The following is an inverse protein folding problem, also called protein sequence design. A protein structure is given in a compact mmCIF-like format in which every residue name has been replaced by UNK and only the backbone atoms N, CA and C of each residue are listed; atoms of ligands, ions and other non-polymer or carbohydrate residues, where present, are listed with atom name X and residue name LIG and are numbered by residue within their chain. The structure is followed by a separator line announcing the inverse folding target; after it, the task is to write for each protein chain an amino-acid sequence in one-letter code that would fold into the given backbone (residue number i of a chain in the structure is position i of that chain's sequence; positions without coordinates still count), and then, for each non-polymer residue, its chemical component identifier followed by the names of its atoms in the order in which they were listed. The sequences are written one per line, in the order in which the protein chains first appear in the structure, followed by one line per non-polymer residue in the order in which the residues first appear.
data_IF_192759460209
#
_entry.id   IF_192759460209
#
_cell.length_a   1.000
_cell.length_b   1.000
_cell.length_c   1.000
_cell.angle_alpha   90.00
_cell.angle_beta   90.00
_cell.angle_gamma   90.00
#
_symmetry.space_group_name_H-M   'P 1'
#
loop_
_entity.id
_entity.type
_entity.pdbx_description
1 polymer ?
#
# COMPACT_ATOMS: atom_id res chain seq x y z
N UNK A 1 -24.67 14.24 38.93
CA UNK A 1 -23.80 13.52 37.63
C UNK A 1 -22.57 14.23 37.32
N UNK A 2 -21.44 12.97 37.64
CA UNK A 2 -20.01 13.01 37.17
C UNK A 2 -19.49 13.60 36.15
N UNK A 3 -19.21 15.08 36.09
CA UNK A 3 -18.59 15.66 35.36
C UNK A 3 -16.98 15.15 35.12
N UNK A 4 -16.45 14.37 35.93
CA UNK A 4 -14.88 13.97 35.84
C UNK A 4 -14.97 13.43 35.17
N UNK A 5 -16.07 12.33 34.66
CA UNK A 5 -16.20 11.05 33.43
C UNK A 5 -16.38 11.75 32.28
N UNK A 6 -17.57 12.56 32.46
CA UNK A 6 -17.99 13.10 31.00
C UNK A 6 -16.62 13.99 30.38
N UNK A 7 -16.32 14.53 31.26
CA UNK A 7 -14.58 15.72 30.68
C UNK A 7 -13.65 14.12 30.30
N UNK A 8 -13.65 13.54 31.46
CA UNK A 8 -12.33 11.98 30.73
C UNK A 8 -12.81 11.71 29.40
N UNK A 9 -14.02 11.69 29.43
CA UNK A 9 -15.02 10.79 27.67
C UNK A 9 -14.74 11.78 26.83
N UNK A 10 -14.67 13.56 27.10
CA UNK A 10 -14.35 14.08 25.75
C UNK A 10 -12.84 13.97 25.34
N UNK A 11 -12.18 14.12 26.34
CA UNK A 11 -10.60 14.20 26.47
C UNK A 11 -10.29 12.95 25.85
N UNK A 12 -10.74 11.88 26.27
CA UNK A 12 -10.33 10.76 25.39
C UNK A 12 -10.82 10.61 23.98
N UNK A 13 -12.30 11.70 23.71
CA UNK A 13 -12.52 11.22 21.96
C UNK A 13 -12.01 11.85 21.52
N UNK A 14 -11.02 13.46 21.98
CA UNK A 14 -10.13 14.25 21.17
C UNK A 14 -8.97 13.01 20.92
N UNK A 15 -8.53 12.49 22.05
CA UNK A 15 -6.87 12.19 22.23
C UNK A 15 -7.02 10.52 21.22
N UNK A 16 -7.72 9.63 21.55
CA UNK A 16 -7.94 8.43 20.79
C UNK A 16 -8.46 8.44 19.26
N UNK A 17 -9.55 9.69 18.94
CA UNK A 17 -9.82 9.28 17.51
C UNK A 17 -8.63 10.21 16.83
N UNK A 18 -7.75 9.43 16.00
CA UNK A 18 -6.53 10.22 14.99
C UNK A 18 -7.24 11.36 14.16
N UNK A 19 -6.69 12.45 14.47
CA UNK A 19 -7.31 13.84 13.53
C UNK A 19 -6.97 13.72 12.24
N UNK A 20 -8.14 13.66 11.87
CA UNK A 20 -8.31 13.32 9.98
C UNK A 20 -6.58 13.66 8.95
N UNK A 21 -6.52 14.97 9.98
CA UNK A 21 -5.01 15.33 9.17
C UNK A 21 -3.84 13.91 9.01
N UNK A 22 -4.02 13.04 10.60
CA UNK A 22 -3.52 12.31 10.38
C UNK A 22 -3.72 10.77 9.80
N UNK A 23 -4.69 10.59 9.15
CA UNK A 23 -4.97 9.58 8.93
C UNK A 23 -5.04 10.00 7.35
N UNK A 24 -4.93 11.42 6.94
CA UNK A 24 -4.42 11.69 5.62
C UNK A 24 -3.15 11.48 5.12
N UNK A 25 -2.27 12.07 6.18
CA UNK A 25 -0.88 11.86 6.26
C UNK A 25 -0.41 10.20 6.39
N UNK A 26 -1.37 9.38 6.85
CA UNK A 26 -0.60 7.88 6.75
C UNK A 26 -1.38 7.32 5.83
N UNK A 27 -2.63 7.65 5.15
CA UNK A 27 -2.86 7.43 3.64
C UNK A 27 -1.80 7.92 2.61
N UNK A 28 -1.87 8.92 2.84
CA UNK A 28 -0.45 9.64 1.83
C UNK A 28 1.09 8.96 1.73
N UNK A 29 1.14 8.47 2.71
CA UNK A 29 2.56 7.29 2.91
C UNK A 29 2.44 5.87 2.70
N UNK A 30 1.08 5.48 2.80
CA UNK A 30 0.91 4.25 2.00
C UNK A 30 0.89 3.94 0.48
N UNK A 31 0.22 5.60 0.04
CA UNK A 31 0.34 5.65 -1.47
C UNK A 31 1.61 5.84 -2.08
N UNK A 32 2.82 6.24 -1.13
CA UNK A 32 3.88 6.29 -1.73
C UNK A 32 4.60 5.33 -1.87
N UNK A 33 4.07 4.33 -1.31
CA UNK A 33 5.04 2.77 -0.65
C UNK A 33 4.42 2.01 -2.03
N UNK A 34 2.68 2.15 -2.83
CA UNK A 34 2.74 1.90 -3.83
C UNK A 34 2.90 2.46 -4.81
N UNK A 35 4.22 3.20 -5.33
CA UNK A 35 4.33 4.07 -6.58
C UNK A 35 5.59 3.06 -6.79
N UNK A 36 6.66 3.45 -6.22
CA UNK A 36 7.95 3.33 -5.92
C UNK A 36 8.65 1.43 -6.37
N UNK A 37 8.44 1.36 -7.24
CA UNK A 37 9.80 0.66 -7.82
C UNK A 37 10.18 1.54 -9.03
N UNK A 38 12.01 1.79 -8.67
CA UNK A 38 12.39 2.72 -9.36
C UNK A 38 12.49 1.69 -10.58
N UNK A 39 12.28 1.64 -11.85
CA UNK A 39 13.16 1.20 -13.01
C UNK A 39 12.39 1.61 -14.03
N UNK A 40 12.74 2.19 -15.87
CA UNK A 40 12.00 3.00 -16.65
C UNK A 40 11.17 2.34 -17.29
N UNK A 41 10.09 2.85 -18.12
CA UNK A 41 8.87 2.30 -19.13
C UNK A 41 8.79 1.03 -19.60
N UNK A 42 7.26 0.32 -19.72
CA UNK A 42 6.09 0.91 -20.49
C UNK A 42 4.96 0.19 -20.26
N UNK A 43 4.62 0.07 -18.94
CA UNK A 43 3.13 -0.51 -18.99
C UNK A 43 2.75 0.30 -17.35
N UNK A 44 2.45 1.70 -18.22
CA UNK A 44 1.48 2.80 -17.17
C UNK A 44 0.08 2.11 -16.92
N UNK A 45 0.02 1.35 -16.51
CA UNK A 45 -1.69 1.34 -16.32
C UNK A 45 -1.38 1.59 -14.74
N UNK A 46 -1.83 2.94 -14.55
CA UNK A 46 -1.91 3.50 -12.95
C UNK A 46 -3.25 3.03 -12.80
N UNK A 47 -3.72 1.91 -11.96
CA UNK A 47 -4.59 1.87 -11.28
C UNK A 47 -4.19 2.19 -10.02
N UNK A 48 -4.48 3.83 -9.96
CA UNK A 48 -4.74 4.16 -8.65
C UNK A 48 -5.98 3.72 -7.48
N UNK A 49 -5.66 2.92 -7.30
CA UNK A 49 -6.84 2.48 -6.35
C UNK A 49 -7.00 3.94 -5.55
N UNK A 50 -8.32 4.17 -5.60
CA UNK A 50 -9.38 5.65 -5.33
C UNK A 50 -9.40 5.17 -3.88
N UNK A 51 -8.24 5.46 -3.32
CA UNK A 51 -8.40 5.42 -1.42
C UNK A 51 -9.85 6.45 -1.38
N UNK A 52 -11.30 6.34 -0.60
CA UNK A 52 -12.44 7.10 -0.34
C UNK A 52 -11.85 8.46 -0.08
N UNK A 53 -12.01 9.15 -0.23
CA UNK A 53 -11.29 11.03 -0.09
C UNK A 53 -11.75 11.67 0.76
N UNK A 54 -13.27 10.92 1.19
CA UNK A 54 -14.00 11.77 2.14
C UNK A 54 -13.96 10.70 3.06
N UNK A 55 -13.29 11.34 4.35
CA UNK A 55 -12.93 10.39 5.79
C UNK A 55 -14.53 10.91 6.64
N UNK A 56 -15.00 10.35 7.05
CA UNK A 56 -16.17 10.19 8.46
C UNK A 56 -15.75 11.63 9.25
N UNK A 57 -16.94 12.50 9.03
CA UNK A 57 -16.80 14.13 9.66
C UNK A 57 -16.60 13.82 11.14
N UNK A 58 -15.90 13.80 12.25
CA UNK A 58 -15.91 13.61 13.30
C UNK A 58 -16.03 14.94 14.21
N UNK A 59 -16.15 15.36 13.33
CA UNK A 59 -16.87 17.06 13.25
C UNK A 59 -18.48 17.06 14.37
N UNK A 60 -18.95 15.75 13.44
CA UNK A 60 -20.73 15.59 14.57
C UNK A 60 -20.66 15.45 16.02
N UNK A 61 -19.84 14.24 16.28
CA UNK A 61 -19.61 13.63 17.99
C UNK A 61 -18.92 14.70 18.30
N UNK A 62 -18.19 15.99 18.18
CA UNK A 62 -17.41 16.62 18.49
C UNK A 62 -18.90 17.63 18.80
N UNK A 63 -19.52 18.19 18.07
CA UNK A 63 -20.80 18.93 18.16
C UNK A 63 -21.64 18.39 19.15
N UNK A 64 -21.33 17.40 19.41
CA UNK A 64 -22.87 16.75 20.18
C UNK A 64 -22.24 16.82 21.51
N UNK A 65 -20.92 16.22 21.89
CA UNK A 65 -19.99 16.80 23.14
C UNK A 65 -20.22 17.97 23.58
N UNK A 66 -20.22 18.92 23.19
CA UNK A 66 -20.12 20.56 23.62
C UNK A 66 -21.62 21.03 23.75
N UNK A 67 -22.69 20.73 23.08
CA UNK A 67 -24.08 20.60 23.07
C UNK A 67 -24.33 20.01 24.64
N UNK A 68 -23.73 18.71 25.31
CA UNK A 68 -24.34 17.45 26.16
C UNK A 68 -23.51 18.83 27.15
N UNK A 69 -22.20 19.52 27.22
CA UNK A 69 -21.48 19.94 28.18
C UNK A 69 -22.53 21.32 28.44
N UNK A 70 -22.87 21.78 27.13
CA UNK A 70 -23.93 22.67 27.57
C UNK A 70 -24.98 22.54 28.19
N UNK A 71 -25.86 21.65 27.55
CA UNK A 71 -27.37 21.31 28.66
C UNK A 71 -26.81 20.83 30.03
N UNK A 72 -25.59 20.20 30.31
CA UNK A 72 -25.18 19.66 31.57
C UNK A 72 -24.69 20.69 32.70
N UNK A 73 -24.42 22.14 32.65
CA UNK A 73 -23.89 23.58 32.74
C UNK A 73 -24.98 23.81 33.10
N UNK A 74 -26.24 24.29 32.34
CA UNK A 74 -27.50 25.17 32.71
C UNK A 74 -28.75 24.01 33.68
N UNK A 75 -28.69 22.87 33.28
CA UNK A 75 -28.70 22.54 34.92
C UNK A 75 -28.27 22.64 35.89
N UNK A 76 -27.14 22.34 36.03
CA UNK A 76 -26.33 22.37 37.27
C UNK A 76 -26.94 23.99 37.81
N UNK A 77 -27.01 25.25 37.05
CA UNK A 77 -27.30 26.23 37.37
C UNK A 77 -28.57 26.41 38.14
N UNK A 78 -29.36 25.58 37.48
CA UNK A 78 -30.99 25.50 37.79
C UNK A 78 -31.01 24.54 38.60
N UNK A 79 -30.28 23.55 39.28
CA UNK A 79 -30.64 22.92 40.24
C UNK A 79 -29.64 24.36 41.79
N UNK A 80 -28.96 24.76 41.91
CA UNK A 80 -28.65 25.30 42.55
C UNK A 80 -29.22 26.59 42.73
N UNK A 81 -29.67 27.51 41.96
CA UNK A 81 -30.68 28.09 41.93
C UNK A 81 -31.60 27.63 43.07
N UNK A 82 -32.25 26.90 42.50
CA UNK A 82 -33.35 26.22 43.44
C UNK A 82 -33.23 25.43 44.64
N UNK A 83 -32.11 24.77 44.55
CA UNK A 83 -31.68 24.65 46.70
C UNK A 83 -30.75 25.61 47.37
N UNK A 84 -31.11 26.97 46.71
CA UNK A 84 -30.63 27.81 47.99
C UNK A 84 -31.48 27.94 49.06
N UNK A 85 -30.98 28.87 50.15
CA UNK A 85 -31.70 27.93 51.31
C UNK A 85 -33.17 29.06 51.83
N UNK A 86 -32.95 30.21 50.31
CA UNK A 86 -35.00 31.00 50.89
C UNK A 86 -36.00 30.31 50.63
N UNK A 87 -36.16 29.18 49.68
CA UNK A 87 -37.27 28.43 49.25
C UNK A 87 -37.39 27.36 50.18
N UNK A 88 -36.87 26.71 51.06
CA UNK A 88 -36.28 25.56 51.98
C UNK A 88 -37.38 25.95 53.31
N UNK A 89 -37.41 27.45 53.30
CA UNK A 89 -38.27 27.82 55.09
C UNK A 89 -39.69 28.25 54.76
N UNK A 90 -40.00 27.92 53.52
CA UNK A 90 -41.12 28.77 53.38
C UNK A 90 -42.42 27.63 53.70
N UNK A 91 -42.20 26.69 54.44
CA UNK A 91 -43.14 25.51 54.51
C UNK A 91 -44.55 25.34 53.59
N UNK A 92 -45.77 25.48 53.55
CA UNK A 92 -46.52 24.62 52.43
C UNK A 92 -46.64 24.92 50.85
N UNK A 93 -46.09 26.99 50.59
CA UNK A 93 -45.24 27.46 49.50
C UNK A 93 -44.83 26.45 48.65
N UNK A 94 -43.38 25.99 49.70
CA UNK A 94 -42.16 25.30 49.23
C UNK A 94 -42.86 24.05 48.72
N UNK A 95 -43.67 23.13 49.17
CA UNK A 95 -44.33 22.09 48.06
C UNK A 95 -44.86 21.99 47.22
N UNK A 96 -45.59 23.28 46.79
CA UNK A 96 -46.42 23.55 45.56
C UNK A 96 -45.18 24.31 44.49
N UNK A 97 -44.41 24.72 45.47
CA UNK A 97 -43.27 25.67 44.53
C UNK A 97 -42.78 24.31 43.64
N UNK A 98 -42.13 23.27 44.48
CA UNK A 98 -41.37 22.02 43.88
C UNK A 98 -41.83 21.38 43.29
N UNK A 99 -43.12 21.18 43.65
CA UNK A 99 -43.88 20.56 42.06
C UNK A 99 -44.36 21.10 40.69
N UNK A 100 -44.35 22.02 41.27
CA UNK A 100 -44.11 23.09 39.83
C UNK A 100 -42.84 23.26 38.83
N UNK A 101 -41.76 23.03 39.72
CA UNK A 101 -40.70 23.20 39.52
C UNK A 101 -40.50 21.82 38.46
N UNK A 102 -40.74 20.86 39.43
CA UNK A 102 -40.45 19.07 38.61
C UNK A 102 -41.28 19.24 37.07
N UNK A 103 -42.54 19.84 37.50
CA UNK A 103 -43.22 19.62 35.99
C UNK A 103 -42.85 20.93 35.02
N UNK A 104 -42.48 22.05 35.09
CA UNK A 104 -41.67 23.13 34.53
C UNK A 104 -40.35 22.92 33.88
N UNK A 105 -39.78 22.51 34.98
CA UNK A 105 -37.86 22.50 34.59
C UNK A 105 -37.48 21.45 34.87
N UNK A 106 -38.00 20.15 35.72
CA UNK A 106 -37.06 19.18 35.66
C UNK A 106 -37.75 17.92 34.65
N UNK A 107 -38.58 17.88 33.92
CA UNK A 107 -39.20 16.56 33.28
C UNK A 107 -39.11 17.39 31.97
N UNK A 108 -38.82 18.50 31.58
CA UNK A 108 -38.30 19.12 29.96
C UNK A 108 -37.13 18.53 29.90
N UNK A 109 -36.12 19.25 30.75
CA UNK A 109 -35.01 19.33 31.05
C UNK A 109 -34.77 17.71 30.88
N UNK A 110 -34.97 16.45 31.37
CA UNK A 110 -34.82 15.52 31.04
C UNK A 110 -35.11 14.23 30.00
N UNK A 111 -36.10 15.40 29.48
CA UNK A 111 -36.69 15.04 27.99
C UNK A 111 -35.74 15.49 27.23
N UNK A 112 -35.28 16.68 27.09
CA UNK A 112 -34.32 17.77 26.18
C UNK A 112 -33.27 16.65 26.24
N UNK A 113 -32.74 16.43 27.47
CA UNK A 113 -31.18 14.81 27.64
C UNK A 113 -31.44 13.92 26.66
N UNK A 114 -32.93 12.75 26.88
CA UNK A 114 -32.99 11.69 26.46
C UNK A 114 -32.82 11.94 24.80
N UNK A 115 -33.66 12.96 24.29
CA UNK A 115 -33.57 13.46 22.67
C UNK A 115 -32.01 13.46 22.34
N UNK A 116 -31.18 14.75 23.05
CA UNK A 116 -29.80 14.25 22.87
C UNK A 116 -28.74 13.10 22.86
N UNK A 117 -28.81 12.59 23.80
CA UNK A 117 -28.33 11.12 23.97
C UNK A 117 -28.61 10.26 22.91
N UNK A 118 -30.02 10.47 22.28
CA UNK A 118 -30.57 9.24 21.52
C UNK A 118 -29.95 9.74 20.14
N UNK A 119 -29.86 11.18 19.95
CA UNK A 119 -29.09 11.46 18.49
C UNK A 119 -27.30 11.21 18.99
N UNK A 120 -26.88 11.23 19.66
CA UNK A 120 -25.25 11.50 20.07
C UNK A 120 -25.10 9.75 19.61
N UNK A 121 -25.79 8.40 20.11
CA UNK A 121 -25.90 7.04 20.12
C UNK A 121 -26.28 7.33 18.08
N UNK A 122 -26.96 7.82 17.98
CA UNK A 122 -27.08 7.74 15.91
C UNK A 122 -26.03 8.08 15.49
N UNK A 123 -25.36 9.57 15.67
CA UNK A 123 -24.01 9.53 15.36
C UNK A 123 -22.92 9.16 15.56
N UNK A 124 -22.71 8.26 16.35
CA UNK A 124 -21.72 7.85 17.09
C UNK A 124 -22.07 6.39 16.04
N UNK A 125 -23.01 5.32 15.79
CA UNK A 125 -23.50 4.42 14.92
C UNK A 125 -22.98 4.80 13.51
N UNK A 126 -23.65 6.30 13.38
CA UNK A 126 -23.28 6.46 11.81
C UNK A 126 -21.58 5.97 12.08
N UNK A 127 -21.02 7.01 11.95
CA UNK A 127 -19.45 6.96 12.28
C UNK A 127 -18.50 6.02 12.53
N UNK A 128 -19.22 5.04 12.96
CA UNK A 128 -18.68 3.86 12.94
C UNK A 128 -18.53 3.11 12.09
N UNK A 129 -19.77 3.25 11.73
CA UNK A 129 -20.67 2.43 10.38
C UNK A 129 -19.37 3.02 8.71
N UNK A 130 -19.14 4.53 9.14
CA UNK A 130 -18.60 4.92 7.87
C UNK A 130 -17.23 4.41 8.12
N UNK A 131 -16.76 4.49 8.82
CA UNK A 131 -15.06 3.93 9.24
C UNK A 131 -15.18 2.69 8.92
N UNK A 132 -15.52 1.53 9.53
CA UNK A 132 -15.98 0.46 9.13
C UNK A 132 -15.82 0.12 7.47
N UNK A 133 -16.74 0.64 6.91
CA UNK A 133 -17.05 0.87 5.15
C UNK A 133 -16.03 1.49 4.70
N UNK A 134 -15.41 2.25 4.98
CA UNK A 134 -13.48 2.47 4.60
C UNK A 134 -12.75 1.69 5.04
N UNK A 135 -12.72 0.83 6.06
CA UNK A 135 -11.86 0.16 6.28
C UNK A 135 -12.36 -1.65 5.11
N UNK A 136 -13.40 -1.71 5.14
CA UNK A 136 -13.61 -2.57 3.90
C UNK A 136 -13.12 -2.68 2.69
N UNK A 137 -13.03 -1.43 1.99
CA UNK A 137 -12.68 -0.68 1.08
C UNK A 137 -11.34 -0.88 0.72
N UNK A 138 -10.65 -0.65 1.48
CA UNK A 138 -9.06 -0.70 1.91
C UNK A 138 -9.13 -2.21 1.88
N UNK A 139 -9.66 -2.57 2.68
CA UNK A 139 -9.03 -4.35 2.54
C UNK A 139 -9.54 -5.11 1.18
N UNK A 140 -10.35 -4.96 0.63
CA UNK A 140 -10.57 -5.11 -0.84
C UNK A 140 -9.43 -4.81 -1.78
N UNK A 141 -9.51 -3.15 -1.47
CA UNK A 141 -8.57 -2.85 -2.67
C UNK A 141 -6.62 -3.41 -2.16
N UNK A 142 -6.62 -3.94 -1.17
CA UNK A 142 -5.24 -4.96 -0.57
C UNK A 142 -5.42 -5.77 -1.41
N UNK A 143 -6.49 -6.36 -1.49
CA UNK A 143 -6.16 -8.27 -1.94
C UNK A 143 -6.29 -7.92 -2.76
N UNK A 144 -6.77 -7.20 -3.79
CA UNK A 144 -6.74 -6.66 -5.36
C UNK A 144 -5.01 -6.46 -5.83
N UNK A 145 -4.55 -5.68 -4.99
CA UNK A 145 -3.18 -5.44 -5.67
C UNK A 145 -2.39 -6.30 -5.26
N UNK A 146 -2.93 -7.54 -4.12
CA UNK A 146 -2.11 -8.81 -4.10
C UNK A 146 -2.17 -9.33 -4.94
N UNK A 147 -3.03 -9.75 -5.71
CA UNK A 147 -3.70 -10.35 -6.72
C UNK A 147 -2.56 -9.94 -7.94
N UNK A 148 -2.40 -8.63 -8.31
CA UNK A 148 -1.90 -8.07 -9.71
C UNK A 148 -0.53 -8.13 -9.03
N UNK A 149 0.23 -8.31 -8.27
CA UNK A 149 1.58 -8.19 -7.50
C UNK A 149 1.99 -9.75 -8.27
N UNK A 150 1.62 -10.82 -7.97
CA UNK A 150 1.18 -12.11 -8.10
C UNK A 150 1.61 -12.19 -9.55
N UNK A 151 0.26 -11.79 -10.43
CA UNK A 151 0.04 -12.13 -11.78
C UNK A 151 1.79 -11.19 -12.41
N UNK A 152 2.02 -9.84 -11.78
CA UNK A 152 3.08 -9.36 -12.53
C UNK A 152 4.42 -10.50 -12.40
N UNK A 153 4.52 -10.92 -10.87
CA UNK A 153 5.48 -11.57 -10.53
C UNK A 153 5.84 -13.30 -11.39
N UNK A 154 4.76 -13.63 -12.05
CA UNK A 154 4.51 -14.97 -12.88
C UNK A 154 5.48 -14.21 -14.39
N UNK A 155 4.63 -12.94 -14.52
CA UNK A 155 4.35 -12.80 -15.97
C UNK A 155 6.71 -12.46 -15.68
N UNK A 156 7.01 -11.64 -14.78
CA UNK A 156 8.55 -11.73 -14.71
C UNK A 156 9.19 -13.10 -14.47
N UNK A 157 8.87 -13.69 -13.85
CA UNK A 157 9.44 -15.20 -13.78
C UNK A 157 9.94 -15.76 -15.48
N UNK A 158 8.56 -15.95 -15.97
CA UNK A 158 8.32 -16.22 -17.48
C UNK A 158 9.36 -15.80 -18.58
N UNK A 159 9.64 -14.14 -18.62
CA UNK A 159 10.83 -13.77 -19.18
C UNK A 159 11.60 -13.86 -18.78
N UNK A 160 12.30 -14.17 -17.57
CA UNK A 160 13.41 -14.80 -16.92
C UNK A 160 13.84 -15.91 -17.56
N UNK A 161 13.07 -17.08 -17.31
CA UNK A 161 12.61 -18.25 -18.00
C UNK A 161 13.53 -18.20 -19.94
N UNK A 162 12.59 -17.22 -20.22
CA UNK A 162 12.87 -17.21 -21.57
C UNK A 162 14.34 -16.66 -22.09
N UNK A 163 15.12 -15.47 -21.35
CA UNK A 163 15.94 -15.29 -21.36
C UNK A 163 17.16 -15.98 -21.05
N UNK A 164 16.83 -17.07 -19.75
CA UNK A 164 18.01 -17.95 -19.83
C UNK A 164 18.38 -18.67 -20.64
N UNK A 165 16.82 -19.34 -21.59
CA UNK A 165 16.99 -19.83 -22.73
C UNK A 165 17.76 -19.84 -23.92
N UNK A 166 17.65 -18.14 -24.41
CA UNK A 166 18.09 -17.82 -25.22
C UNK A 166 19.72 -17.31 -25.28
N UNK A 167 20.12 -16.90 -23.65
CA UNK A 167 21.19 -16.47 -23.41
C UNK A 167 21.87 -18.33 -23.73
N UNK A 168 22.00 -19.44 -23.23
CA UNK A 168 21.75 -20.76 -23.25
C UNK A 168 22.25 -21.15 -24.68
N UNK A 169 20.98 -20.50 -25.53
CA UNK A 169 21.28 -21.06 -27.25
C UNK A 169 22.40 -20.22 -27.77
N UNK A 170 22.35 -18.82 -27.04
CA UNK A 170 22.97 -17.99 -28.23
C UNK A 170 24.73 -18.63 -27.96
N UNK A 171 25.21 -18.84 -26.28
CA UNK A 171 26.57 -19.23 -26.20
C UNK A 171 26.76 -20.51 -26.55
N UNK A 172 25.96 -21.37 -26.55
CA UNK A 172 26.00 -22.96 -27.45
C UNK A 172 26.36 -22.25 -28.84
N UNK A 173 25.72 -21.70 -29.58
CA UNK A 173 25.86 -21.13 -31.17
C UNK A 173 27.46 -20.48 -30.91
N UNK A 174 28.02 -19.63 -30.15
CA UNK A 174 29.03 -19.07 -29.83
C UNK A 174 30.23 -19.88 -29.95
N UNK A 175 29.86 -21.07 -28.73
CA UNK A 175 31.07 -22.01 -28.60
C UNK A 175 31.24 -23.28 -29.67
N UNK A 176 29.60 -23.17 -30.58
CA UNK A 176 29.73 -24.20 -31.83
C UNK A 176 30.96 -23.63 -33.03
N UNK A 177 30.42 -22.11 -32.96
CA UNK A 177 31.37 -21.34 -34.22
C UNK A 177 32.64 -21.66 -33.76
N UNK A 178 33.18 -21.21 -32.52
CA UNK A 178 34.76 -21.52 -32.40
C UNK A 178 35.06 -22.73 -32.96
N UNK A 179 34.62 -23.79 -32.48
CA UNK A 179 34.78 -24.78 -32.75
C UNK A 179 34.88 -25.86 -33.99
N UNK A 180 34.53 -25.20 -34.45
CA UNK A 180 34.20 -25.52 -36.31
C UNK A 180 35.06 -24.51 -36.89
N UNK A 181 35.51 -23.06 -36.35
CA UNK A 181 36.14 -22.08 -37.16
C UNK A 181 37.68 -22.94 -36.75
N UNK A 182 37.93 -23.10 -35.46
CA UNK A 182 39.31 -24.00 -35.28
C UNK A 182 39.39 -25.05 -35.88
N UNK A 183 38.41 -25.84 -35.93
CA UNK A 183 38.84 -27.42 -36.33
C UNK A 183 38.86 -27.14 -38.49
N UNK A 184 38.29 -26.48 -39.27
CA UNK A 184 38.38 -25.96 -39.98
C UNK A 184 39.73 -25.00 -40.56
N UNK A 185 40.23 -24.11 -39.63
CA UNK A 185 41.70 -23.59 -39.93
C UNK A 185 42.93 -24.72 -39.41
N UNK A 186 42.59 -25.83 -38.51
CA UNK A 186 43.61 -26.60 -38.41
C UNK A 186 43.81 -27.68 -39.83
N UNK A 187 42.42 -27.86 -40.49
CA UNK A 187 42.23 -28.85 -41.85
C UNK A 187 42.88 -28.13 -43.04
N UNK A 188 42.80 -26.76 -42.98
CA UNK A 188 43.59 -25.61 -43.61
C UNK A 188 45.47 -25.90 -43.86
N UNK A 189 45.58 -25.78 -42.55
CA UNK A 189 46.78 -25.85 -42.15
C UNK A 189 47.67 -27.21 -43.01
N UNK A 190 46.52 -28.23 -42.50
CA UNK A 190 47.07 -29.59 -42.49
C UNK A 190 47.17 -29.94 -44.62
N UNK A 191 46.41 -29.44 -45.02
CA UNK A 191 46.53 -29.53 -45.84
C UNK A 191 47.34 -28.42 -46.94
N UNK A 192 47.95 -27.63 -46.56
CA UNK A 192 48.76 -26.43 -46.88
C UNK A 192 50.31 -27.20 -46.51
N UNK A 193 50.14 -27.61 -45.47
CA UNK A 193 51.39 -28.66 -45.47
C UNK A 193 51.42 -29.98 -46.03
N UNK A 194 50.49 -30.46 -46.43
CA UNK A 194 50.43 -31.76 -47.26
C UNK A 194 50.99 -31.19 -48.64
N UNK A 195 50.23 -29.96 -49.32
CA UNK A 195 50.59 -29.69 -50.30
C UNK A 195 52.00 -29.37 -50.77
N UNK A 196 52.73 -28.46 -49.63
CA UNK A 196 53.99 -27.99 -49.56
C UNK A 196 55.00 -29.41 -49.55
N UNK A 197 54.40 -30.43 -48.62
CA UNK A 197 55.64 -31.80 -48.88
C UNK A 197 55.47 -32.38 -50.66
N UNK A 198 54.41 -32.65 -50.51
CA UNK A 198 54.16 -33.31 -52.63
C UNK A 198 54.71 -32.64 -53.24
N UNK A 199 55.04 -31.13 -53.23
CA UNK A 199 55.85 -30.33 -54.13
C UNK A 199 57.26 -30.44 -53.98
N UNK A 200 57.89 -30.02 -52.86
CA UNK A 200 59.10 -30.68 -52.39
C UNK A 200 59.59 -31.78 -52.83
N UNK A 201 58.71 -33.25 -52.68
CA UNK A 201 58.75 -34.86 -53.67
C UNK A 201 59.34 -34.49 -54.61
N UNK A 202 58.00 -33.93 -55.27
CA UNK A 202 57.80 -34.05 -56.77
C UNK A 202 59.26 -33.20 -57.45
N UNK A 203 59.81 -32.12 -56.31
CA UNK A 203 61.25 -31.55 -57.18
C UNK A 203 62.01 -32.06 -56.85
N UNK A 204 62.32 -33.20 -55.70
CA UNK A 204 63.33 -33.71 -55.15
C UNK A 204 63.60 -35.06 -56.38
N UNK A 205 62.71 -35.39 -56.62
CA UNK A 205 62.58 -36.89 -57.94
C UNK A 205 62.69 -36.10 -59.52
N UNK A 206 62.25 -34.81 -59.58
CA UNK A 206 63.33 -34.71 -60.75
C UNK A 206 64.51 -34.17 -60.80
N UNK A 207 65.29 -33.86 -59.70
CA UNK A 207 66.81 -33.76 -59.38
C UNK A 207 67.08 -35.02 -59.14
N UNK A 208 66.59 -36.04 -58.97
CA UNK A 208 67.06 -37.29 -58.96
C UNK A 208 67.04 -38.02 -60.14
N UNK A 209 65.97 -37.43 -61.17
CA UNK A 209 66.10 -38.51 -62.35
C UNK A 209 67.00 -37.28 -63.25
N UNK A 210 67.24 -35.84 -62.95
CA UNK A 210 68.27 -35.22 -63.85
C UNK A 210 69.46 -36.31 -63.27
N UNK A 211 69.87 -36.14 -62.06
CA UNK A 211 71.30 -36.69 -61.81
C UNK A 211 71.47 -37.72 -62.84
N UNK A 212 70.59 -39.15 -62.72
CA UNK A 212 70.80 -40.43 -63.34
C UNK A 212 70.79 -39.98 -64.32
N UNK A 213 70.21 -39.32 -65.58
CA UNK A 213 70.11 -38.88 -66.75
C UNK A 213 71.69 -38.31 -67.20
N UNK A 214 72.15 -37.73 -66.07
CA UNK A 214 73.53 -37.07 -66.07
C UNK A 214 74.87 -38.49 -66.18
N UNK A 215 74.49 -39.31 -64.89
CA UNK A 215 75.64 -39.86 -64.71
C UNK A 215 75.43 -41.39 -65.84
N UNK A 216 74.03 -41.60 -66.53
CA UNK A 216 74.13 -42.47 -67.57
C UNK A 216 74.89 -41.77 -69.07
N UNK A 217 75.05 -40.51 -69.06
CA UNK A 217 75.91 -39.99 -70.24
C UNK A 217 77.04 -40.07 -70.15
N UNK A 218 77.76 -40.02 -69.37
CA UNK A 218 79.09 -40.67 -69.09
C UNK A 218 80.25 -41.98 -68.96
#
# INVERSE_FOLDING_TARGET
VDYAIINQLSTDFETRFVPQTELSAEQAFWSQYSVQTDEPNLFATNTIVEVPKELPKVSLVNSCLKKLKFHLASFDMVVKERTTATAITEGTWGFEHTKACFRDDIIPFVKALKELFTFFYQCLIDEVTEVQNVFKQIKLAVEQHREEKLKFQNKMENVLQKNDRLLTQALSVEIMNVVVHDNVKSACLNVDVCAHCVTIESELKNDFLKKECYETLL
#
